data_IF_943129497065
#
_entry.id   IF_943129497065
#
_cell.length_a   1.000
_cell.length_b   1.000
_cell.length_c   1.000
_cell.angle_alpha   90.00
_cell.angle_beta   90.00
_cell.angle_gamma   90.00
#
_symmetry.space_group_name_H-M   'P 1'
#
loop_
_entity.id
_entity.type
_entity.pdbx_description
1 polymer ?
#
# COMPACT_ATOMS: atom_id res chain seq x y z
N UNK A 1 13.46 2.87 8.36
CA UNK A 1 13.75 1.44 7.64
C UNK A 1 12.21 1.98 6.68
N UNK A 2 12.85 1.63 5.68
CA UNK A 2 11.81 1.71 4.85
C UNK A 2 11.12 0.67 3.80
N UNK A 3 10.01 0.26 3.79
CA UNK A 3 9.13 -0.93 3.24
C UNK A 3 8.53 -0.86 2.46
N UNK A 4 7.96 -1.35 1.24
CA UNK A 4 7.48 -1.67 0.34
C UNK A 4 6.49 -2.50 0.16
N UNK A 5 5.56 -2.68 0.31
CA UNK A 5 4.40 -4.16 0.56
C UNK A 5 3.46 -4.04 -0.62
N UNK A 6 4.24 -4.72 -1.51
CA UNK A 6 3.11 -4.90 -2.72
C UNK A 6 2.27 -6.57 -2.64
N UNK A 7 1.02 -6.20 -3.59
CA UNK A 7 -0.20 -7.90 -3.82
C UNK A 7 -0.86 -7.53 -4.25
N UNK A 8 -1.50 -8.58 -4.93
CA UNK A 8 -3.07 -8.62 -5.51
C UNK A 8 -4.00 -8.03 -4.37
N UNK A 9 -5.20 -7.31 -4.64
CA UNK A 9 -6.32 -6.70 -3.88
C UNK A 9 -6.98 -7.95 -3.14
N UNK A 10 -6.92 -8.12 -2.06
CA UNK A 10 -7.62 -8.47 -1.18
C UNK A 10 -6.45 -9.72 -0.76
N UNK A 11 -5.39 -9.77 -0.79
CA UNK A 11 -3.94 -10.37 -0.44
C UNK A 11 -4.22 -10.12 1.42
N UNK A 12 -4.55 -9.21 1.84
CA UNK A 12 -3.59 -8.74 2.60
C UNK A 12 -3.18 -7.81 3.41
N UNK A 13 -2.40 -7.32 2.03
CA UNK A 13 -0.93 -5.92 2.04
C UNK A 13 -1.29 -5.09 3.06
N UNK A 14 -2.45 -4.53 2.82
CA UNK A 14 -2.94 -3.25 3.81
C UNK A 14 -2.73 -3.56 5.38
N UNK A 15 -3.03 -4.89 5.73
CA UNK A 15 -3.26 -5.26 7.21
C UNK A 15 -1.29 -5.84 7.38
N UNK A 16 -0.83 -6.20 6.54
CA UNK A 16 0.78 -6.82 7.00
C UNK A 16 1.42 -5.45 6.82
N UNK A 17 1.19 -4.15 6.40
CA UNK A 17 1.68 -3.00 6.39
C UNK A 17 1.61 -2.29 7.70
N UNK A 18 0.31 -2.63 7.96
CA UNK A 18 0.05 -2.19 9.23
C UNK A 18 0.71 -2.04 10.45
N UNK A 19 0.82 -3.80 10.78
CA UNK A 19 1.38 -4.09 11.39
C UNK A 19 2.86 -3.60 11.27
N UNK A 20 3.66 -3.89 10.43
CA UNK A 20 4.90 -4.09 10.11
C UNK A 20 5.24 -2.32 10.58
N UNK A 21 4.78 -1.26 10.40
CA UNK A 21 4.36 -0.01 10.44
C UNK A 21 4.08 0.17 12.08
N UNK A 22 3.37 -0.12 12.55
CA UNK A 22 3.28 -0.26 14.06
C UNK A 22 3.98 -0.87 15.25
N UNK A 23 5.06 -1.52 14.57
CA UNK A 23 6.59 -2.47 15.34
C UNK A 23 7.23 -1.51 14.48
N UNK A 24 7.29 -0.92 13.73
CA UNK A 24 8.71 -0.23 13.16
C UNK A 24 8.68 1.28 13.95
N UNK A 25 7.09 1.40 14.52
CA UNK A 25 7.14 2.68 14.71
C UNK A 25 6.78 3.71 13.24
N UNK A 26 7.24 3.20 12.61
CA UNK A 26 6.78 4.31 11.63
C UNK A 26 5.62 4.60 10.82
N UNK A 27 5.48 5.94 10.15
CA UNK A 27 4.41 6.00 9.28
C UNK A 27 3.46 4.96 8.10
N UNK A 28 2.13 4.87 8.39
CA UNK A 28 2.12 3.85 7.65
C UNK A 28 1.10 4.67 6.27
N UNK A 29 1.83 4.85 4.87
CA UNK A 29 1.21 5.32 3.63
C UNK A 29 0.65 4.00 3.01
N UNK A 30 -0.92 5.00 2.60
CA UNK A 30 -0.96 3.75 1.96
C UNK A 30 -1.87 4.38 0.44
N UNK A 31 -1.09 3.72 -0.83
CA UNK A 31 -1.04 4.77 -2.43
C UNK A 31 -2.68 4.81 -2.52
N UNK A 32 -3.67 3.41 -1.97
CA UNK A 32 -5.06 3.86 -2.89
C UNK A 32 -5.88 5.42 -2.33
N UNK A 33 -4.73 5.83 -0.65
CA UNK A 33 -5.38 7.12 -0.38
C UNK A 33 -5.12 8.18 -0.94
N UNK A 34 -3.58 8.28 -1.73
CA UNK A 34 -2.78 9.14 -2.47
C UNK A 34 -3.61 8.99 -3.32
N UNK A 35 -4.38 8.22 -4.44
CA UNK A 35 -4.65 7.79 -5.67
C UNK A 35 -5.81 8.60 -5.65
N UNK A 36 -6.77 7.89 -4.54
CA UNK A 36 -8.18 7.82 -5.26
C UNK A 36 -8.81 9.30 -5.10
N UNK A 37 -9.85 10.35 -5.60
CA UNK A 37 -10.18 11.91 -5.30
C UNK A 37 -11.78 11.13 -4.99
N UNK A 38 -12.42 12.29 -4.57
CA UNK A 38 -14.26 12.41 -4.69
C UNK A 38 -14.80 12.15 -5.84
N UNK A 39 -15.61 10.86 -5.46
CA UNK A 39 -16.50 10.61 -6.52
C UNK A 39 -15.76 8.88 -6.93
N UNK A 40 -14.78 8.64 -6.90
CA UNK A 40 -13.84 7.56 -7.08
C UNK A 40 -13.09 7.84 -8.77
N UNK A 41 -12.56 9.24 -8.43
CA UNK A 41 -12.34 9.51 -9.59
C UNK A 41 -10.55 9.68 -9.03
N UNK A 42 -9.10 9.16 -10.08
CA UNK A 42 -8.09 8.64 -10.22
C UNK A 42 -7.67 10.49 -9.95
N UNK A 43 -6.31 10.43 -9.41
CA UNK A 43 -5.48 11.37 -9.59
C UNK A 43 -4.65 11.50 -10.06
N UNK A 44 -4.33 12.88 -11.45
CA UNK A 44 -3.26 12.29 -12.40
C UNK A 44 -1.95 12.14 -12.10
N UNK A 45 -1.02 11.67 -12.60
CA UNK A 45 0.20 10.78 -12.40
C UNK A 45 0.83 11.63 -11.87
N UNK A 46 1.32 13.22 -11.92
CA UNK A 46 2.13 13.82 -11.87
C UNK A 46 1.81 14.37 -10.56
N UNK A 47 0.40 14.61 -10.15
CA UNK A 47 0.06 15.15 -8.67
C UNK A 47 -0.06 13.71 -7.95
N UNK A 48 -0.03 12.46 -8.05
CA UNK A 48 0.46 11.73 -7.11
C UNK A 48 1.57 11.10 -7.22
N UNK A 49 2.27 11.49 -8.12
CA UNK A 49 3.77 11.39 -8.25
C UNK A 49 4.03 12.06 -6.52
N UNK A 50 3.69 13.33 -7.19
CA UNK A 50 3.92 14.41 -5.82
C UNK A 50 3.60 14.39 -4.66
N UNK A 51 2.21 14.05 -4.64
CA UNK A 51 1.90 13.25 -3.25
C UNK A 51 2.58 12.28 -2.40
N UNK A 52 3.15 11.35 -3.22
CA UNK A 52 4.02 10.28 -2.64
C UNK A 52 5.31 10.50 -2.23
N UNK A 53 5.63 11.93 -3.23
CA UNK A 53 7.02 11.95 -2.65
C UNK A 53 7.14 12.55 -1.80
N UNK A 54 5.97 13.72 -1.25
CA UNK A 54 5.78 14.55 -0.09
C UNK A 54 5.41 13.86 1.29
N UNK A 55 4.97 12.79 1.23
CA UNK A 55 4.76 11.65 1.60
C UNK A 55 6.01 10.39 2.57
N UNK A 56 6.95 10.08 1.82
CA UNK A 56 7.93 9.81 1.71
C UNK A 56 9.32 10.90 2.73
N UNK A 57 8.59 12.28 1.90
CA UNK A 57 9.95 13.30 2.43
C UNK A 57 9.46 13.59 4.03
N UNK A 58 8.23 13.25 4.41
CA UNK A 58 7.68 13.92 5.67
C UNK A 58 8.41 12.57 6.59
N UNK A 59 8.96 11.36 6.12
CA UNK A 59 9.13 10.29 6.79
C UNK A 59 10.24 9.80 6.97
N UNK A 60 11.55 10.59 6.84
CA UNK A 60 12.75 10.61 6.75
C UNK A 60 13.40 9.44 7.63
N UNK A 61 12.95 8.61 8.39
CA UNK A 61 13.22 8.21 9.44
C UNK A 61 12.92 6.72 9.08
N UNK A 62 12.28 6.36 8.31
CA UNK A 62 11.28 5.64 7.85
C UNK A 62 9.99 5.26 7.60
N UNK A 63 8.98 4.38 6.85
CA UNK A 63 7.98 4.25 6.59
C UNK A 63 7.45 2.86 6.10
N UNK A 64 6.15 2.66 5.86
CA UNK A 64 5.73 1.30 5.39
C UNK A 64 4.91 1.72 4.43
N UNK A 65 4.86 1.62 2.78
CA UNK A 65 3.83 2.16 1.88
C UNK A 65 3.45 0.85 1.40
N UNK A 66 2.01 0.31 1.32
CA UNK A 66 1.49 -0.40 0.48
C UNK A 66 0.41 -0.14 -0.58
N UNK A 67 0.49 -0.85 -1.56
CA UNK A 67 -0.40 -0.55 -2.78
C UNK A 67 0.63 -1.30 -3.89
N UNK A 68 -0.50 -1.70 -4.99
CA UNK A 68 -0.30 -2.34 -6.02
C UNK A 68 0.13 -1.81 -7.86
N UNK A 69 0.65 -0.37 -7.34
CA UNK A 69 0.90 0.98 -8.90
C UNK A 69 2.28 0.31 -8.74
N UNK A 70 2.07 -0.23 -10.44
CA UNK A 70 3.60 -0.27 -11.19
C UNK A 70 4.16 1.12 -11.23
N UNK A 71 3.41 1.91 -11.47
CA UNK A 71 4.16 2.98 -12.21
C UNK A 71 4.74 4.22 -11.08
N UNK A 72 4.05 3.93 -10.23
CA UNK A 72 5.15 4.30 -9.08
C UNK A 72 6.20 3.59 -8.38
N UNK A 73 7.08 2.75 -8.84
CA UNK A 73 7.99 1.87 -8.75
C UNK A 73 9.76 2.38 -8.48
N UNK A 74 9.68 3.57 -9.87
CA UNK A 74 10.47 4.29 -10.02
C UNK A 74 10.53 5.11 -9.12
N UNK A 75 9.73 6.18 -8.19
CA UNK A 75 9.86 6.44 -6.84
C UNK A 75 10.02 5.53 -5.54
N UNK A 76 9.21 4.83 -5.22
CA UNK A 76 9.60 4.55 -4.02
C UNK A 76 10.11 3.06 -4.06
N UNK A 77 10.54 2.56 -4.91
CA UNK A 77 11.96 1.59 -4.94
C UNK A 77 13.13 1.54 -4.92
N UNK A 78 13.71 3.26 -5.31
CA UNK A 78 15.11 3.96 -5.11
C UNK A 78 15.05 3.63 -3.54
N UNK A 79 14.32 3.93 -2.53
CA UNK A 79 14.35 4.15 -1.40
C UNK A 79 14.11 3.67 -0.46
N UNK A 80 13.43 2.73 -0.82
CA UNK A 80 12.62 1.25 -0.29
C UNK A 80 14.07 -0.09 -0.25
N UNK A 81 14.08 0.05 1.42
CA UNK A 81 15.49 -0.80 1.86
C UNK A 81 14.90 -2.37 1.77
N UNK A 82 13.60 -2.94 1.57
CA UNK A 82 13.11 -3.93 1.31
C UNK A 82 11.74 -3.71 1.03
N UNK A 83 11.47 -4.70 -0.32
CA UNK A 83 10.00 -4.69 -1.00
C UNK A 83 9.61 -6.61 -0.82
N UNK A 84 8.32 -6.38 0.14
CA UNK A 84 8.24 -7.25 0.33
C UNK A 84 6.64 -7.50 -0.52
N UNK A 85 6.38 -9.23 -1.04
CA UNK A 85 5.62 -9.28 -1.88
C UNK A 85 4.51 -10.67 -1.65
N UNK A 86 3.56 -10.56 -1.87
CA UNK A 86 2.15 -11.50 -0.85
C UNK A 86 1.91 -11.66 -2.35
N UNK A 87 2.60 -12.62 -2.63
CA UNK A 87 1.84 -13.66 -3.73
C UNK A 87 1.21 -14.89 -3.09
N UNK A 88 -0.01 -14.92 -3.00
CA UNK A 88 -1.11 -15.54 -2.15
C UNK A 88 -1.28 -16.37 -3.74
N UNK A 89 -2.01 -17.70 -3.31
CA UNK A 89 -3.21 -18.56 -4.57
C UNK A 89 -4.20 -17.91 -4.64
N UNK A 90 -5.15 -17.71 -5.67
CA UNK A 90 -5.95 -17.42 -6.26
C UNK A 90 -7.04 -17.76 -4.86
N UNK A 91 -7.06 -19.08 -4.71
CA UNK A 91 -8.52 -19.54 -3.85
C UNK A 91 -8.11 -18.96 -2.64
N UNK A 92 -6.82 -18.49 -2.28
CA UNK A 92 -6.57 -17.90 -0.91
C UNK A 92 -7.11 -16.68 -0.48
N UNK A 93 -6.78 -15.64 -1.90
CA UNK A 93 -7.34 -14.60 -2.22
C UNK A 93 -8.40 -14.31 -2.48
N UNK A 94 -9.59 -15.38 -3.01
CA UNK A 94 -10.61 -15.24 -2.82
C UNK A 94 -11.48 -15.72 -2.26
N UNK A 95 -11.10 -16.93 -1.00
CA UNK A 95 -11.82 -16.64 0.43
C UNK A 95 -11.66 -15.62 1.06
N UNK A 96 -10.06 -14.99 1.54
CA UNK A 96 -10.43 -13.59 1.96
C UNK A 96 -10.86 -12.54 1.65
N UNK A 97 -11.17 -12.43 0.26
CA UNK A 97 -12.26 -11.48 0.09
C UNK A 97 -13.71 -11.92 0.07
N UNK A 98 -14.05 -12.99 -0.01
CA UNK A 98 -15.33 -13.81 0.39
C UNK A 98 -15.80 -13.17 1.41
N UNK A 99 -14.83 -13.98 2.57
CA UNK A 99 -15.16 -13.57 3.80
C UNK A 99 -15.15 -12.36 4.54
N UNK A 100 -14.37 -11.83 3.95
CA UNK A 100 -14.48 -9.60 4.10
C UNK A 100 -15.63 -9.21 4.03
N UNK A 101 -16.07 -10.12 2.54
CA UNK A 101 -17.01 -9.07 1.92
C UNK A 101 -18.55 -9.75 2.91
N UNK A 102 -18.64 -10.52 3.22
CA UNK A 102 -19.29 -11.10 3.73
C UNK A 102 -20.04 -10.59 5.42
N UNK A 103 -18.28 -10.75 6.39
CA UNK A 103 -18.18 -9.75 7.49
C UNK A 103 -18.47 -8.57 7.36
N UNK A 104 -18.65 -8.05 6.56
CA UNK A 104 -18.87 -6.48 6.19
C UNK A 104 -21.18 -6.35 6.18
N UNK A 105 -21.43 -7.19 5.73
CA UNK A 105 -23.11 -6.98 5.89
C UNK A 105 -23.77 -7.77 6.81
N UNK A 106 -23.16 -8.33 7.60
CA UNK A 106 -23.61 -8.69 8.77
C UNK A 106 -23.22 -8.06 9.83
#
# INVERSE_FOLDING_TARGET
>A
MKINVVGTSGSGKSTLARQLASVLEVPHIQLDQLYWQAGWQGTPDDEFFARLRRAMAASPDGWVIDGNFDRTRHIKWHEADVVIWLDLGFWRVLSQSVRRAIARIV
#
